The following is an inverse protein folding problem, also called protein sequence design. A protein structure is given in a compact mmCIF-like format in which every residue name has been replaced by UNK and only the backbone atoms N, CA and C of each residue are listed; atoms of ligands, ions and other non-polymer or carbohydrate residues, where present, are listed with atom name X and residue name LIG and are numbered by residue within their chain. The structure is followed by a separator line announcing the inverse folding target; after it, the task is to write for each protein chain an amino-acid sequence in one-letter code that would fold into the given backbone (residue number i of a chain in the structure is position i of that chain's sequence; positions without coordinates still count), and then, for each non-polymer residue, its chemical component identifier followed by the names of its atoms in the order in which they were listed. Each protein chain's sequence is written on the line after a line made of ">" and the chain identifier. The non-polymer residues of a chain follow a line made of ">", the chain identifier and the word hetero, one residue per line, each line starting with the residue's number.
data_IF_394244098895
#
_entry.id   IF_394244098895
#
_cell.length_a   1.000
_cell.length_b   1.000
_cell.length_c   1.000
_cell.angle_alpha   90.00
_cell.angle_beta   90.00
_cell.angle_gamma   90.00
#
_symmetry.space_group_name_H-M   'P 1'
#
loop_
_entity.id
_entity.type
_entity.pdbx_description
1 polymer ?
#
# COMPACT_ATOMS: atom_id res chain seq x y z
N UNK A 1 -4.54 3.77 -5.66
CA UNK A 1 -4.33 3.00 -4.29
C UNK A 1 -5.36 1.68 -3.66
N UNK A 2 -6.26 1.88 -3.28
CA UNK A 2 -7.09 0.75 -3.24
C UNK A 2 -7.04 -0.44 -3.71
N UNK A 3 -7.61 -0.12 -5.36
CA UNK A 3 -7.30 -0.85 -6.50
C UNK A 3 -6.18 -1.42 -6.51
N UNK A 4 -4.81 -0.78 -6.38
CA UNK A 4 -3.64 -1.81 -6.27
C UNK A 4 -3.36 -2.86 -5.18
N UNK A 5 -3.72 -1.99 -3.83
CA UNK A 5 -4.08 -3.29 -2.89
C UNK A 5 -4.41 -4.65 -3.48
N UNK A 6 -5.27 -4.47 -4.04
CA UNK A 6 -6.64 -5.41 -4.23
C UNK A 6 -5.47 -6.50 -5.11
N UNK A 7 -5.27 -5.81 -6.19
CA UNK A 7 -4.49 -6.13 -7.85
C UNK A 7 -3.00 -6.83 -6.96
N UNK A 8 -2.14 -6.43 -6.36
CA UNK A 8 -1.04 -6.99 -5.77
C UNK A 8 -1.33 -7.60 -4.76
N UNK A 9 -1.99 -8.09 -3.68
CA UNK A 9 -2.18 -8.40 -2.62
C UNK A 9 -1.80 -9.82 -2.43
N UNK A 10 -2.51 -10.70 -3.72
CA UNK A 10 -2.32 -12.20 -3.72
C UNK A 10 -1.23 -12.20 -4.54
N UNK A 11 -0.71 -12.02 -5.70
CA UNK A 11 0.35 -12.10 -6.06
C UNK A 11 1.98 -11.55 -5.75
N UNK A 12 1.93 -10.74 -4.71
CA UNK A 12 3.27 -10.35 -3.66
C UNK A 12 2.86 -11.63 -3.09
N UNK A 13 2.02 -11.80 -1.74
CA UNK A 13 2.53 -12.82 -0.79
C UNK A 13 2.72 -14.10 -1.59
N UNK A 14 2.04 -14.56 -3.04
CA UNK A 14 1.98 -15.36 -3.80
C UNK A 14 4.13 -15.76 -4.13
N UNK A 15 4.44 -14.61 -4.81
CA UNK A 15 5.86 -14.54 -4.55
C UNK A 15 6.43 -14.24 -3.75
N UNK A 16 6.34 -13.56 -2.61
CA UNK A 16 7.75 -13.64 -1.61
C UNK A 16 7.37 -14.45 -0.45
N UNK A 17 6.04 -15.02 -0.20
CA UNK A 17 5.63 -16.10 1.00
C UNK A 17 6.06 -17.82 0.23
N UNK A 18 5.80 -17.75 -1.01
CA UNK A 18 5.75 -18.57 -1.14
C UNK A 18 6.61 -19.30 -2.27
N UNK A 19 7.59 -18.39 -3.19
CA UNK A 19 8.07 -18.85 -4.22
C UNK A 19 9.60 -18.55 -4.02
N UNK A 20 9.83 -17.37 -3.30
CA UNK A 20 11.37 -16.80 -2.63
C UNK A 20 11.42 -17.10 -1.57
N UNK A 21 10.26 -17.15 -0.80
CA UNK A 21 10.33 -17.61 1.05
C UNK A 21 10.96 -16.85 1.54
N UNK A 22 10.59 -15.13 1.15
CA UNK A 22 11.47 -14.06 1.70
C UNK A 22 11.04 -14.04 3.08
N UNK A 23 9.60 -14.55 3.71
CA UNK A 23 9.07 -13.97 4.84
C UNK A 23 7.86 -14.93 5.29
N UNK A 24 8.23 -14.88 7.17
CA UNK A 24 7.16 -15.62 7.56
C UNK A 24 6.05 -15.08 7.50
N UNK A 25 6.30 -13.39 7.49
CA UNK A 25 4.66 -12.47 7.40
C UNK A 25 4.81 -11.84 6.07
N UNK A 26 4.23 -11.94 5.46
CA UNK A 26 3.86 -11.49 4.19
C UNK A 26 2.72 -10.28 3.52
N UNK A 27 1.97 -8.93 3.59
CA UNK A 27 1.12 -8.08 3.43
C UNK A 27 1.79 -6.85 2.32
N UNK A 28 0.99 -6.49 1.60
CA UNK A 28 0.52 -5.46 0.71
C UNK A 28 -1.33 -5.16 0.31
N UNK A 29 -1.11 -4.07 1.00
CA UNK A 29 -2.49 -3.35 0.90
C UNK A 29 -2.03 -1.70 0.69
N UNK A 30 -3.75 -1.28 0.52
CA UNK A 30 -3.92 0.08 0.79
C UNK A 30 -4.03 0.07 1.98
N UNK A 31 -3.03 1.55 2.97
CA UNK A 31 -3.66 1.95 3.74
C UNK A 31 -3.15 3.88 3.60
N UNK A 32 -4.43 3.70 4.53
CA UNK A 32 -4.89 5.17 4.44
C UNK A 32 -3.16 5.93 5.88
N UNK A 33 -2.74 7.04 5.63
CA UNK A 33 -2.38 7.53 6.85
C UNK A 33 -2.61 8.76 6.96
N UNK A 34 -3.64 9.07 8.21
CA UNK A 34 -4.50 9.98 8.36
C UNK A 34 -5.44 9.97 7.24
N UNK A 35 -5.42 10.87 6.52
CA UNK A 35 -6.50 11.20 5.46
C UNK A 35 -5.67 11.01 3.78
N UNK A 36 -4.61 10.26 4.04
CA UNK A 36 -3.84 10.60 2.27
C UNK A 36 -3.46 9.30 2.44
N UNK A 37 -3.78 8.78 1.45
CA UNK A 37 -4.29 7.03 0.31
C UNK A 37 -2.40 6.30 0.25
N UNK A 38 -2.21 5.93 0.66
CA UNK A 38 -0.86 4.78 0.60
C UNK A 38 -0.82 3.58 0.07
N UNK A 39 0.60 3.07 -0.33
CA UNK A 39 0.24 1.53 -0.87
C UNK A 39 1.41 1.03 0.97
N UNK A 40 1.39 -0.59 1.23
CA UNK A 40 2.11 -0.62 2.44
C UNK A 40 2.50 -2.34 1.75
N UNK A 41 3.84 -2.37 1.53
CA UNK A 41 4.31 -3.55 1.72
C UNK A 41 5.34 -3.70 2.92
N UNK A 42 5.19 -4.83 3.60
CA UNK A 42 5.44 -5.53 4.79
C UNK A 42 5.72 -6.76 4.42
N UNK A 43 7.15 -6.99 5.05
CA UNK A 43 7.43 -8.62 5.16
C UNK A 43 8.40 -8.72 6.47
N UNK A 44 8.19 -9.60 7.05
CA UNK A 44 9.01 -10.38 8.20
C UNK A 44 9.82 -11.22 8.45
N UNK A 45 10.70 -11.46 8.16
CA UNK A 45 12.13 -13.09 8.40
C UNK A 45 12.43 -12.92 9.79
N UNK A 46 12.42 -13.84 9.90
CA UNK A 46 13.91 -14.86 10.49
C UNK A 46 14.88 -14.79 10.52
N UNK A 47 15.54 -14.98 9.03
CA UNK A 47 16.44 -15.35 8.27
C UNK A 47 17.40 -14.43 7.18
N UNK A 48 16.28 -13.98 7.17
CA UNK A 48 16.21 -12.68 5.71
C UNK A 48 16.85 -11.19 6.26
N UNK A 49 18.14 -10.59 5.45
CA UNK A 49 18.29 -9.34 6.24
C UNK A 49 17.38 -8.30 5.30
N UNK A 50 16.84 -7.36 5.92
CA UNK A 50 16.09 -5.95 5.37
C UNK A 50 16.69 -5.88 3.78
N UNK A 51 18.04 -5.68 3.71
CA UNK A 51 17.91 -5.54 2.12
C UNK A 51 18.32 -6.68 1.17
N UNK A 52 17.69 -7.75 1.70
CA UNK A 52 17.70 -8.94 0.49
C UNK A 52 16.03 -9.03 0.45
N UNK A 53 15.44 -8.64 1.36
CA UNK A 53 13.89 -8.38 0.82
C UNK A 53 13.40 -7.19 0.61
N UNK A 54 13.89 -6.09 0.48
CA UNK A 54 13.29 -4.84 -0.27
C UNK A 54 14.30 -5.11 -1.45
N UNK A 55 14.99 -6.05 -1.82
CA UNK A 55 15.69 -6.00 -3.14
C UNK A 55 14.22 -6.90 -3.89
N UNK A 56 14.32 -8.08 -2.95
CA UNK A 56 12.95 -8.77 -3.55
C UNK A 56 11.62 -8.43 -3.71
N UNK A 57 11.25 -7.35 -3.13
CA UNK A 57 10.53 -6.53 -3.00
C UNK A 57 10.39 -5.76 -4.71
N UNK A 58 11.62 -5.43 -5.06
CA UNK A 58 11.89 -4.25 -5.71
C UNK A 58 11.46 -5.17 -6.87
N UNK A 59 12.05 -6.29 -7.04
CA UNK A 59 11.98 -6.96 -8.10
C UNK A 59 10.40 -7.33 -8.78
N UNK A 60 9.90 -8.01 -7.73
CA UNK A 60 8.50 -8.20 -7.71
C UNK A 60 7.74 -7.42 -8.62
N UNK A 61 7.63 -5.60 -7.61
CA UNK A 61 7.13 -4.73 -8.63
C UNK A 61 7.62 -4.38 -9.81
N UNK A 62 8.71 -4.44 -10.36
CA UNK A 62 9.31 -4.44 -12.09
C UNK A 62 8.80 -5.84 -12.85
N UNK A 63 8.81 -6.79 -12.16
CA UNK A 63 8.56 -7.66 -13.18
C UNK A 63 6.69 -7.88 -13.02
N UNK A 64 5.87 -7.60 -12.00
CA UNK A 64 4.31 -7.24 -11.84
C UNK A 64 3.85 -6.36 -12.72
N UNK A 65 4.78 -5.36 -12.70
CA UNK A 65 4.40 -4.11 -13.56
C UNK A 65 4.36 -4.19 -14.66
N UNK A 66 5.44 -5.25 -15.18
CA UNK A 66 5.40 -5.23 -16.60
C UNK A 66 4.51 -6.43 -17.27
N UNK A 67 3.94 -7.05 -16.12
CA UNK A 67 2.82 -7.60 -16.76
C UNK A 67 1.50 -7.42 -16.62
N UNK A 68 1.23 -5.59 -16.09
CA UNK A 68 0.32 -5.41 -16.50
C UNK A 68 -0.65 -4.61 -17.70
N UNK A 69 0.93 -4.59 -18.16
CA UNK A 69 0.43 -4.94 -20.17
C UNK A 69 -0.07 -5.51 -21.01
N UNK A 70 -0.21 -6.81 -20.26
CA UNK A 70 -1.24 -7.89 -20.55
C UNK A 70 -2.05 -7.98 -19.81
N UNK A 71 -2.52 -7.44 -18.98
CA UNK A 71 -3.87 -7.54 -18.49
C UNK A 71 -4.52 -7.18 -18.99
N UNK A 72 -5.80 -7.68 -18.98
CA UNK A 72 -7.31 -7.54 -19.60
C UNK A 72 -8.29 -6.70 -18.84
N UNK A 73 -8.99 -6.28 -20.00
CA UNK A 73 -10.00 -5.46 -18.80
C UNK A 73 -10.85 -6.49 -18.08
N UNK A 74 -11.51 -7.16 -18.37
CA UNK A 74 -11.98 -8.27 -17.59
C UNK A 74 -11.60 -8.68 -16.30
N UNK A 75 -10.14 -9.12 -16.74
CA UNK A 75 -9.52 -9.17 -15.15
C UNK A 75 -9.16 -8.07 -14.54
N UNK A 76 -9.27 -7.01 -15.13
CA UNK A 76 -9.35 -5.67 -13.81
C UNK A 76 -10.88 -5.32 -13.55
N UNK A 77 -11.55 -5.84 -14.16
CA UNK A 77 -13.17 -5.67 -13.55
C UNK A 77 -13.43 -6.64 -12.61
N UNK A 78 -12.88 -7.67 -12.68
CA UNK A 78 -12.91 -8.97 -11.80
C UNK A 78 -12.24 -8.20 -10.40
N UNK A 79 -10.85 -7.49 -10.17
CA UNK A 79 -10.39 -7.17 -8.58
C UNK A 79 -11.36 -5.75 -8.99
N UNK A 80 -11.84 -4.74 -9.60
CA UNK A 80 -12.71 -4.22 -9.45
C UNK A 80 -13.79 -4.01 -8.60
N UNK A 81 -14.57 -5.01 -9.22
CA UNK A 81 -16.05 -5.75 -8.54
C UNK A 81 -15.91 -6.63 -7.39
N UNK A 82 -14.63 -7.48 -7.09
CA UNK A 82 -14.22 -7.44 -5.99
C UNK A 82 -14.08 -6.76 -4.98
N UNK A 83 -13.37 -5.45 -5.25
CA UNK A 83 -12.98 -4.21 -4.45
C UNK A 83 -14.59 -3.34 -4.18
N UNK A 84 -15.37 -3.18 -4.79
CA UNK A 84 -16.41 -2.50 -4.84
C UNK A 84 -17.28 -3.60 -3.60
N UNK A 85 -17.27 -4.89 -3.94
CA UNK A 85 -18.43 -5.59 -2.71
C UNK A 85 -18.04 -5.70 -1.48
N UNK A 86 -16.29 -5.62 -0.93
CA UNK A 86 -15.49 -5.30 -0.32
C UNK A 86 -15.76 -4.12 0.86
N UNK A 87 -15.77 -3.30 0.10
CA UNK A 87 -15.98 -1.48 0.37
C UNK A 87 -17.45 -1.70 0.90
N UNK A 88 -18.51 -2.44 -0.02
CA UNK A 88 -19.52 -2.10 0.08
C UNK A 88 -20.59 -3.38 1.25
N UNK A 89 -19.30 -3.92 1.86
CA UNK A 89 -20.01 -5.04 2.29
C UNK A 89 -20.55 -4.20 4.24
N UNK A 90 -21.96 -5.04 4.04
CA UNK A 90 -22.57 -4.55 5.72
C UNK A 90 -21.69 -4.97 6.47
N UNK A 91 -21.42 -4.52 7.54
CA UNK A 91 -20.98 -4.52 9.02
C UNK A 91 -22.10 -5.46 9.65
N UNK A 92 -21.05 -6.77 9.84
CA UNK A 92 -22.02 -7.98 10.85
C UNK A 92 -21.88 -7.20 12.33
N UNK A 93 -21.24 -6.71 12.83
CA UNK A 93 -21.04 -6.28 13.95
C UNK A 93 -21.44 -4.57 14.08
N UNK A 94 -22.18 -4.33 15.53
CA UNK A 94 -22.77 -2.65 15.41
C UNK A 94 -21.45 -1.89 16.10
N UNK A 95 -20.31 -2.61 16.72
CA UNK A 95 -19.10 -1.94 16.76
C UNK A 95 -18.44 -1.66 15.82
N UNK A 96 -18.75 -2.63 14.61
CA UNK A 96 -17.41 -2.09 13.09
C UNK A 96 -18.17 -0.85 12.41
N UNK A 97 -19.62 -1.06 12.77
CA UNK A 97 -20.77 -0.08 12.07
C UNK A 97 -20.69 1.36 12.69
N UNK A 98 -20.80 1.26 14.01
CA UNK A 98 -20.17 2.50 14.88
C UNK A 98 -18.77 3.28 14.47
N UNK A 99 -17.93 2.28 14.43
CA UNK A 99 -16.48 2.66 14.25
C UNK A 99 -16.58 3.33 12.99
N UNK A 100 -17.13 2.98 12.15
CA UNK A 100 -16.73 3.52 10.97
C UNK A 100 -18.06 5.02 10.96
N UNK A 101 -19.29 4.78 11.34
CA UNK A 101 -19.39 6.36 11.19
C UNK A 101 -18.36 7.37 12.28
N UNK A 102 -18.22 6.69 13.06
CA UNK A 102 -17.14 7.84 13.91
C UNK A 102 -15.77 7.75 13.56
N UNK A 103 -15.37 7.35 12.59
CA UNK A 103 -14.67 8.12 11.73
C UNK A 103 -15.02 8.89 10.51
N UNK A 104 -16.48 8.93 10.02
CA UNK A 104 -16.64 10.20 9.35
C UNK A 104 -16.95 11.40 10.07
N UNK A 105 -17.44 11.01 11.71
CA UNK A 105 -17.35 12.34 12.44
C UNK A 105 -16.21 12.88 12.69
N UNK A 106 -14.94 11.87 12.88
CA UNK A 106 -13.67 12.49 13.09
C UNK A 106 -12.93 13.33 12.00
N UNK A 107 -13.64 12.75 10.37
CA UNK A 107 -12.84 13.26 9.79
C UNK A 107 -13.47 14.67 9.14
N UNK A 108 -14.34 14.78 9.70
CA UNK A 108 -15.91 15.93 9.85
C UNK A 108 -16.46 15.79 8.44
N UNK A 109 -16.83 15.14 8.00
CA UNK A 109 -17.67 14.29 6.83
C UNK A 109 -18.88 13.60 7.63
N UNK A 110 -20.02 14.40 7.21
CA UNK A 110 -21.42 14.39 8.20
C UNK A 110 -22.26 13.71 6.61
N UNK A 111 -22.08 13.44 5.54
CA UNK A 111 -22.80 12.64 5.05
C UNK A 111 -23.17 11.29 4.84
N UNK A 112 -22.19 10.62 5.34
CA UNK A 112 -22.05 9.19 6.01
C UNK A 112 -22.17 8.31 5.23
N UNK A 113 -21.52 8.94 3.67
CA UNK A 113 -22.14 8.03 2.38
C UNK A 113 -20.23 7.72 1.73
N UNK A 114 -19.75 8.13 2.83
CA UNK A 114 -18.13 7.76 2.24
C UNK A 114 -17.55 6.10 1.57
N UNK A 115 -18.14 5.47 1.82
CA UNK A 115 -18.31 4.17 0.79
C UNK A 115 -18.80 4.38 -0.46
N UNK A 116 -20.22 5.01 -0.38
CA UNK A 116 -20.54 4.88 -1.50
C UNK A 116 -19.76 6.17 -2.83
N UNK A 117 -19.09 6.75 -2.31
CA UNK A 117 -18.70 7.89 -2.83
C UNK A 117 -17.04 7.16 -3.33
N UNK A 118 -16.66 6.17 -2.31
CA UNK A 118 -15.28 5.00 -2.35
C UNK A 118 -15.70 4.42 -3.41
N UNK A 119 -16.41 3.88 -3.12
CA UNK A 119 -17.39 2.42 -4.46
C UNK A 119 -17.49 3.64 -6.31
N UNK A 120 -18.15 4.60 -5.79
CA UNK A 120 -18.40 5.14 -7.16
C UNK A 120 -17.06 5.86 -7.95
N UNK A 121 -16.14 6.30 -6.91
CA UNK A 121 -14.54 6.69 -7.37
C UNK A 121 -13.81 5.41 -7.92
N UNK A 122 -14.36 3.97 -7.33
CA UNK A 122 -13.30 2.79 -7.82
C UNK A 122 -14.22 2.56 -8.90
N UNK A 123 -15.04 3.03 -9.61
CA UNK A 123 -15.83 2.20 -10.75
C UNK A 123 -15.23 3.25 -11.94
N UNK A 124 -15.00 4.54 -11.76
CA UNK A 124 -14.30 5.23 -12.70
C UNK A 124 -13.36 5.20 -13.01
N UNK A 125 -12.47 4.68 -12.51
CA UNK A 125 -10.82 3.83 -12.73
C UNK A 125 -10.76 2.83 -13.85
N UNK A 126 -10.92 3.40 -15.26
CA UNK A 126 -9.96 2.66 -16.26
C UNK A 126 -9.07 1.52 -16.04
N UNK A 127 -8.83 0.75 -16.87
CA UNK A 127 -7.07 -0.10 -16.84
C UNK A 127 -6.21 0.99 -17.23
N UNK A 128 -6.53 1.97 -17.83
CA UNK A 128 -5.25 2.87 -18.34
C UNK A 128 -4.50 3.64 -17.08
N UNK A 129 -5.66 4.32 -16.56
CA UNK A 129 -5.61 4.85 -15.58
C UNK A 129 -4.80 4.30 -14.33
N UNK A 130 -4.92 2.81 -14.10
CA UNK A 130 -4.45 2.51 -13.18
C UNK A 130 -3.00 1.85 -13.72
N UNK A 131 -2.66 1.42 -14.92
CA UNK A 131 -1.41 1.70 -15.56
C UNK A 131 -0.45 2.61 -15.54
N UNK A 132 -1.03 3.64 -15.68
CA UNK A 132 -0.54 5.00 -15.47
C UNK A 132 0.09 5.34 -14.26
N UNK A 133 -1.06 4.95 -13.43
CA UNK A 133 -0.56 5.13 -11.83
C UNK A 133 -0.03 4.08 -11.12
N UNK A 134 0.44 3.03 -11.71
CA UNK A 134 1.06 1.97 -11.16
C UNK A 134 2.64 2.32 -11.83
N UNK A 135 2.80 2.69 -13.14
CA UNK A 135 4.10 3.37 -13.41
C UNK A 135 4.86 4.88 -12.73
N UNK A 136 3.38 5.69 -12.21
CA UNK A 136 4.11 7.07 -11.89
C UNK A 136 4.38 6.88 -10.45
N UNK A 137 3.44 6.11 -9.54
CA UNK A 137 3.33 6.48 -8.41
C UNK A 137 4.04 5.12 -7.74
N UNK A 138 4.18 3.58 -8.35
CA UNK A 138 4.67 2.53 -7.49
C UNK A 138 5.65 2.30 -8.32
N UNK A 139 6.00 2.35 -9.71
CA UNK A 139 7.54 2.13 -9.95
C UNK A 139 8.98 3.42 -10.07
N UNK A 140 8.09 4.64 -10.13
CA UNK A 140 9.00 5.51 -10.55
C UNK A 140 10.01 5.58 -8.86
N UNK A 141 10.96 5.38 -9.43
CA UNK A 141 11.95 5.89 -8.05
C UNK A 141 11.73 7.54 -7.61
N UNK A 142 11.85 8.34 -8.19
CA UNK A 142 11.33 9.63 -7.71
C UNK A 142 10.17 9.75 -7.42
N UNK A 143 8.76 8.69 -6.77
CA UNK A 143 7.59 9.05 -6.20
C UNK A 143 8.09 8.84 -4.56
N UNK A 144 7.70 9.59 -3.67
CA UNK A 144 7.97 9.75 -2.28
C UNK A 144 7.86 8.13 -1.96
N UNK A 145 8.87 7.78 -1.07
CA UNK A 145 8.76 6.10 -0.35
C UNK A 145 9.45 6.66 1.17
N UNK A 146 8.88 5.57 2.17
CA UNK A 146 9.56 5.49 3.20
C UNK A 146 9.90 3.94 3.56
N UNK A 147 11.14 3.95 3.72
CA UNK A 147 11.55 2.31 3.60
C UNK A 147 12.15 1.89 5.32
N UNK A 148 11.56 1.26 6.37
CA UNK A 148 11.52 1.11 7.46
C UNK A 148 11.79 0.03 7.57
N UNK A 149 13.82 -0.23 8.18
CA UNK A 149 14.58 -1.57 8.10
C UNK A 149 14.53 -1.99 9.55
N UNK A 150 14.37 -3.23 10.27
CA UNK A 150 14.65 -3.88 11.16
C UNK A 150 15.36 -4.87 10.91
N UNK A 151 16.94 -5.04 11.43
CA UNK A 151 17.65 -5.92 11.23
C UNK A 151 17.25 -7.45 11.98
N UNK A 152 16.65 -7.05 13.64
CA UNK A 152 16.78 -7.80 14.55
C UNK A 152 17.93 -8.41 14.93
N UNK A 153 18.09 -9.43 15.16
CA UNK A 153 19.78 -10.48 15.29
C UNK A 153 20.06 -10.97 13.93
N UNK A 154 19.59 -10.91 12.77
CA UNK A 154 20.41 -11.63 12.07
C UNK A 154 22.12 -11.08 11.55
N UNK A 155 22.78 -12.03 11.31
CA UNK A 155 24.12 -11.60 11.15
C UNK A 155 24.33 -11.10 9.92
N UNK A 156 25.43 -10.22 9.40
CA UNK A 156 25.90 -9.96 8.17
C UNK A 156 24.77 -8.75 7.92
N UNK A 157 23.99 -7.69 8.71
CA UNK A 157 23.32 -6.69 8.61
C UNK A 157 23.94 -5.52 8.76
N UNK A 158 25.13 -5.37 8.85
CA UNK A 158 25.92 -4.12 9.14
C UNK A 158 26.70 -3.09 8.16
N UNK A 159 26.58 -3.89 6.80
CA UNK A 159 27.35 -3.11 5.55
C UNK A 159 26.62 -3.28 4.25
N UNK A 160 25.34 -2.18 4.25
CA UNK A 160 25.43 -2.04 3.02
C UNK A 160 24.80 -0.16 2.39
N UNK A 161 25.98 1.20 2.73
CA UNK A 161 25.75 1.61 1.93
C UNK A 161 25.24 3.19 2.01
N UNK A 162 25.50 4.59 2.48
CA UNK A 162 24.93 5.35 2.81
C UNK A 162 23.79 5.98 1.95
N UNK A 163 22.62 5.62 2.61
CA UNK A 163 21.12 6.02 1.70
C UNK A 163 20.50 6.96 2.44
N UNK A 164 20.61 8.39 1.85
CA UNK A 164 20.00 9.27 2.77
C UNK A 164 18.98 8.83 3.95
N UNK A 165 19.78 8.15 4.66
CA UNK A 165 19.17 7.47 6.04
C UNK A 165 18.61 9.19 6.68
N UNK A 166 17.35 8.54 7.59
CA UNK A 166 16.69 9.61 8.23
C UNK A 166 17.64 9.30 9.49
N UNK A 167 18.27 9.93 10.21
CA UNK A 167 19.05 10.08 11.40
C UNK A 167 18.41 10.60 12.29
N UNK A 168 17.67 11.73 12.15
CA UNK A 168 16.56 12.72 13.16
C UNK A 168 15.09 12.24 12.49
N UNK A 169 14.27 11.62 13.18
CA UNK A 169 13.01 11.84 12.57
C UNK A 169 12.26 13.10 12.90
N UNK A 170 12.63 13.92 14.14
CA UNK A 170 12.17 15.11 13.97
C UNK A 170 12.35 16.30 13.14
N UNK A 171 13.90 16.47 12.92
CA UNK A 171 14.59 17.48 11.70
C UNK A 171 14.07 16.91 10.47
N UNK A 172 14.00 15.51 10.42
CA UNK A 172 13.21 15.05 8.89
C UNK A 172 11.68 15.54 8.66
N UNK A 173 10.89 15.21 9.82
CA UNK A 173 9.56 15.58 9.59
C UNK A 173 9.25 17.39 9.92
N UNK A 174 10.42 17.96 10.20
CA UNK A 174 10.25 19.87 10.14
C UNK A 174 11.14 20.14 8.98
N UNK A 175 11.57 19.43 8.18
CA UNK A 175 12.27 19.86 6.52
C UNK A 175 11.30 19.55 5.51
N UNK A 176 9.95 18.85 5.59
CA UNK A 176 8.89 19.06 4.93
C UNK A 176 7.62 19.42 5.13
N UNK A 177 7.11 19.90 4.27
CA UNK A 177 5.45 20.76 4.26
C UNK A 177 4.50 19.66 4.99
N UNK A 178 3.17 20.21 5.79
CA UNK A 178 2.23 19.00 6.35
C UNK A 178 1.05 18.98 5.07
N UNK A 179 1.14 17.92 4.60
CA UNK A 179 -0.42 17.69 3.60
C UNK A 179 -1.90 18.14 4.15
N UNK A 180 -2.17 18.31 5.44
CA UNK A 180 -2.77 18.45 5.85
C UNK A 180 -2.20 20.08 6.69
N UNK A 181 -3.46 20.52 6.79
CA UNK A 181 -3.23 21.78 7.61
C UNK A 181 -3.01 21.43 8.68
N UNK A 182 -1.94 21.68 10.32
CA UNK A 182 -2.32 21.16 11.73
C UNK A 182 -3.63 21.77 12.08
N UNK A 183 -4.53 21.69 12.53
CA UNK A 183 -5.84 21.98 12.86
C UNK A 183 -5.99 23.12 13.50
N UNK A 184 -6.75 24.20 12.82
CA UNK A 184 -7.01 25.27 14.02
C UNK A 184 -8.56 24.28 14.20
#
# INVERSE_FOLDING_TARGET
>A
FYLAGQVLNAPFYQSLRTEQQMGYFVFCGAMDMMQLPGLVFVVQSPNQTPDVIEAAMNEFLQVYGSSLDTMTDTEFEQHRSSLVSDVMRQEEKLRDRSGRYWLEIDRKDYEFDSRERLAAAINEVSLDDFRQFFQTSVLDPGHPRLVVRSFGAVKGAETALPRNEIVDPLAFRSSHGRFLPADE
#
